data_IF_514076507841
#
_entry.id   IF_514076507841
#
_cell.length_a   1.000
_cell.length_b   1.000
_cell.length_c   1.000
_cell.angle_alpha   90.00
_cell.angle_beta   90.00
_cell.angle_gamma   90.00
#
_symmetry.space_group_name_H-M   'P 1'
#
loop_
_entity.id
_entity.type
_entity.pdbx_description
1 polymer ?
#
# COMPACT_ATOMS: atom_id res chain seq x y z
N UNK A 1 7.32 20.55 -3.90
CA UNK A 1 7.31 19.69 -2.94
C UNK A 1 6.16 19.45 -1.55
N UNK A 2 6.22 20.66 -1.03
CA UNK A 2 5.55 20.25 0.18
C UNK A 2 4.16 20.15 -0.05
N UNK A 3 3.96 20.72 -0.99
CA UNK A 3 2.07 20.77 -2.00
C UNK A 3 1.60 19.25 -1.87
N UNK A 4 2.46 18.63 -2.56
CA UNK A 4 2.75 17.28 -3.52
C UNK A 4 2.60 16.22 -1.90
N UNK A 5 3.63 17.00 -1.34
CA UNK A 5 3.54 15.77 0.21
C UNK A 5 2.15 16.58 1.17
N UNK A 6 1.64 17.36 1.20
CA UNK A 6 0.30 17.52 1.95
C UNK A 6 -0.46 16.50 0.75
N UNK A 7 -1.09 16.43 -0.26
CA UNK A 7 -1.83 16.37 -1.06
C UNK A 7 -2.16 14.61 -0.84
N UNK A 8 -0.85 14.21 -0.73
CA UNK A 8 -0.65 12.79 -0.35
C UNK A 8 -0.79 12.24 0.82
N UNK A 9 -1.02 12.80 1.99
CA UNK A 9 -0.73 12.62 3.03
C UNK A 9 -2.71 12.94 3.58
N UNK A 10 -3.29 14.10 2.89
CA UNK A 10 -4.46 13.99 3.28
C UNK A 10 -5.10 13.31 2.32
N UNK A 11 -5.26 12.84 1.36
CA UNK A 11 -6.11 11.51 0.13
C UNK A 11 -6.08 10.67 0.61
N UNK A 12 -4.45 10.30 1.33
CA UNK A 12 -4.48 8.93 1.89
C UNK A 12 -4.38 8.63 2.84
N UNK A 13 -4.56 9.52 4.15
CA UNK A 13 -5.37 9.33 5.27
C UNK A 13 -6.47 9.29 5.35
N UNK A 14 -6.99 10.52 4.55
CA UNK A 14 -8.72 10.26 4.39
C UNK A 14 -8.80 9.20 3.69
N UNK A 15 -8.56 8.53 2.36
CA UNK A 15 -9.00 6.93 2.08
C UNK A 15 -8.48 6.07 3.44
N UNK A 16 -7.96 5.78 3.97
CA UNK A 16 -7.92 4.60 5.26
C UNK A 16 -8.64 4.84 5.98
N UNK A 17 -9.44 6.05 6.33
CA UNK A 17 -10.39 6.24 7.13
C UNK A 17 -11.69 5.18 6.67
N UNK A 18 -12.02 6.10 5.21
CA UNK A 18 -12.90 5.70 4.85
C UNK A 18 -13.10 3.59 4.40
N UNK A 19 -11.76 3.02 4.33
CA UNK A 19 -11.47 1.96 3.61
C UNK A 19 -11.86 1.02 5.23
N UNK A 20 -11.02 1.54 6.26
CA UNK A 20 -11.21 1.19 7.98
C UNK A 20 -13.07 1.12 8.12
N UNK A 21 -13.48 1.90 7.67
CA UNK A 21 -14.94 2.18 8.44
C UNK A 21 -15.51 0.72 6.94
N UNK A 22 -15.43 0.37 5.38
CA UNK A 22 -15.94 -0.34 5.09
C UNK A 22 -15.41 -1.64 5.78
N UNK A 23 -14.26 -1.66 5.62
CA UNK A 23 -13.64 -3.36 6.54
C UNK A 23 -14.15 -3.55 7.86
N UNK A 24 -14.77 -2.29 8.76
CA UNK A 24 -15.58 -2.90 9.78
C UNK A 24 -17.24 -3.44 9.67
N UNK A 25 -17.66 -2.79 8.53
CA UNK A 25 -18.71 -3.41 8.52
C UNK A 25 -19.26 -4.51 7.54
N UNK A 26 -17.63 -5.33 6.50
CA UNK A 26 -17.55 -6.36 5.74
C UNK A 26 -16.20 -6.65 5.48
N UNK A 27 -15.81 -6.98 6.81
CA UNK A 27 -13.58 -7.68 6.56
C UNK A 27 -13.26 -8.12 5.64
N UNK A 28 -14.08 -9.02 4.94
CA UNK A 28 -13.87 -10.10 3.55
C UNK A 28 -14.25 -9.00 2.45
N UNK A 29 -14.89 -7.96 2.39
CA UNK A 29 -14.99 -7.18 1.49
C UNK A 29 -14.19 -6.82 0.44
N UNK A 30 -13.14 -7.13 0.91
CA UNK A 30 -11.53 -6.92 0.61
C UNK A 30 -11.05 -6.82 -1.15
N UNK A 31 -11.89 -7.79 -1.82
CA UNK A 31 -11.40 -8.21 -3.01
C UNK A 31 -12.70 -7.62 -3.75
N UNK A 32 -13.69 -7.27 -3.38
CA UNK A 32 -14.73 -6.75 -4.19
C UNK A 32 -14.46 -5.32 -4.28
N UNK A 33 -13.64 -4.66 -3.21
CA UNK A 33 -13.28 -3.26 -2.89
C UNK A 33 -12.20 -3.14 -3.78
N UNK A 34 -10.81 -3.84 -3.67
CA UNK A 34 -9.60 -3.64 -4.68
C UNK A 34 -10.18 -3.52 -6.25
N UNK A 35 -11.31 -5.08 -6.76
CA UNK A 35 -11.44 -5.13 -8.23
C UNK A 35 -11.96 -3.43 -8.44
N UNK A 36 -13.20 -2.72 -7.57
CA UNK A 36 -13.86 -1.89 -7.96
C UNK A 36 -12.89 -0.64 -7.73
N UNK A 37 -11.96 -0.38 -7.51
CA UNK A 37 -10.79 0.85 -7.59
C UNK A 37 -10.52 0.22 -8.79
N UNK A 38 -9.61 -1.11 -8.63
CA UNK A 38 -9.04 -1.26 -10.06
C UNK A 38 -10.22 -0.91 -11.34
N UNK A 39 -11.19 -1.14 -11.28
CA UNK A 39 -11.98 -1.12 -12.27
C UNK A 39 -12.42 0.87 -12.39
N UNK A 40 -12.46 1.69 -10.89
CA UNK A 40 -13.13 2.78 -11.60
C UNK A 40 -11.40 3.57 -12.13
N UNK A 41 -10.00 3.33 -11.18
CA UNK A 41 -8.89 3.56 -11.80
C UNK A 41 -8.74 3.66 -13.26
N UNK A 42 -8.82 2.29 -14.16
CA UNK A 42 -8.93 1.81 -15.50
C UNK A 42 -9.78 2.77 -15.98
N UNK A 43 -10.98 2.85 -15.86
CA UNK A 43 -12.39 4.08 -16.57
C UNK A 43 -12.11 5.32 -16.02
N UNK A 44 -11.65 5.87 -14.80
CA UNK A 44 -11.15 7.38 -15.19
C UNK A 44 -9.67 7.67 -16.31
N UNK A 45 -9.12 6.47 -16.25
CA UNK A 45 -7.80 7.00 -17.00
C UNK A 45 -8.02 6.37 -18.73
N UNK A 46 -9.39 5.88 -19.15
CA UNK A 46 -10.04 5.78 -20.62
C UNK A 46 -10.72 6.85 -20.65
N UNK A 47 -11.49 7.68 -19.71
CA UNK A 47 -11.91 8.45 -20.27
C UNK A 47 -11.09 9.88 -20.24
N UNK A 48 -10.43 10.18 -19.12
CA UNK A 48 -9.15 11.13 -19.26
C UNK A 48 -8.38 11.21 -19.82
N UNK A 49 -7.99 10.02 -20.62
CA UNK A 49 -6.71 9.59 -21.62
C UNK A 49 -6.53 8.49 -22.70
N UNK A 50 -7.59 8.74 -23.39
CA UNK A 50 -8.27 8.08 -24.87
C UNK A 50 -6.81 7.57 -25.11
N UNK A 51 -6.15 8.33 -25.20
CA UNK A 51 -4.75 8.16 -26.17
C UNK A 51 -4.09 7.11 -25.59
N UNK A 52 -4.15 6.36 -24.17
CA UNK A 52 -3.30 5.24 -23.94
C UNK A 52 -3.84 3.98 -24.65
N UNK A 53 -5.15 4.04 -24.95
CA UNK A 53 -5.27 3.01 -26.00
C UNK A 53 -5.18 3.24 -27.09
N UNK A 54 -5.32 4.51 -27.92
CA UNK A 54 -5.35 5.02 -28.97
C UNK A 54 -4.00 5.04 -29.32
N UNK A 55 -3.05 5.07 -28.83
CA UNK A 55 -1.33 5.22 -29.67
C UNK A 55 -0.57 3.90 -29.08
N UNK A 56 0.55 3.65 -29.35
CA UNK A 56 1.18 3.31 -28.78
C UNK A 56 1.73 3.82 -27.60
N UNK A 57 2.01 2.52 -26.49
CA UNK A 57 2.26 2.71 -24.94
C UNK A 57 3.70 3.09 -25.06
N UNK A 58 4.18 4.19 -24.40
CA UNK A 58 5.73 4.35 -23.94
C UNK A 58 6.49 3.18 -23.23
N UNK A 59 5.81 2.98 -23.01
CA UNK A 59 6.45 1.80 -21.91
C UNK A 59 5.29 0.49 -22.35
N UNK A 60 6.40 -0.25 -23.04
CA UNK A 60 5.28 -1.98 -23.90
C UNK A 60 5.24 -2.96 -22.66
N UNK A 61 3.83 -3.09 -23.16
CA UNK A 61 3.01 -3.95 -22.32
C UNK A 61 3.91 -4.95 -21.66
N UNK A 62 4.34 -5.83 -22.48
CA UNK A 62 5.30 -6.69 -22.25
C UNK A 62 6.26 -6.38 -21.01
N UNK A 63 6.63 -5.16 -20.81
CA UNK A 63 7.56 -4.69 -19.48
C UNK A 63 6.91 -4.72 -18.38
N UNK A 64 4.95 -4.62 -18.79
CA UNK A 64 4.28 -4.58 -17.42
C UNK A 64 3.93 -5.57 -17.01
N UNK A 65 4.50 -7.25 -17.83
CA UNK A 65 4.07 -8.19 -16.97
C UNK A 65 4.40 -8.72 -15.60
N UNK A 66 5.55 -8.58 -15.00
CA UNK A 66 6.13 -8.64 -13.77
C UNK A 66 5.45 -7.84 -13.21
N UNK A 67 5.44 -6.53 -13.56
CA UNK A 67 5.29 -5.69 -12.33
C UNK A 67 3.43 -6.05 -12.04
N UNK A 68 3.05 -6.27 -13.29
CA UNK A 68 1.14 -6.58 -13.10
C UNK A 68 0.78 -7.91 -12.38
N UNK A 69 1.63 -9.02 -12.32
CA UNK A 69 1.61 -10.21 -11.08
C UNK A 69 2.07 -10.00 -9.99
N UNK A 70 3.11 -9.15 -9.91
CA UNK A 70 3.87 -9.06 -8.69
C UNK A 70 2.78 -8.21 -7.95
N UNK A 71 1.97 -6.82 -8.39
CA UNK A 71 1.26 -5.81 -7.88
C UNK A 71 0.08 -6.87 -7.58
N UNK A 72 -0.68 -7.49 -8.81
CA UNK A 72 -1.75 -8.70 -8.08
C UNK A 72 -1.13 -9.01 -6.95
N UNK A 73 -0.73 -10.08 -6.93
CA UNK A 73 -0.33 -10.63 -5.72
C UNK A 73 -0.25 -10.49 -4.31
N UNK A 74 0.66 -9.29 -4.55
CA UNK A 74 0.91 -8.01 -3.11
C UNK A 74 -0.90 -7.80 -2.60
N UNK A 75 -1.96 -7.43 -3.47
CA UNK A 75 -3.43 -6.93 -3.28
C UNK A 75 -3.94 -7.94 -2.71
N UNK A 76 -3.81 -8.97 -3.58
CA UNK A 76 -4.46 -10.48 -2.80
C UNK A 76 -4.46 -10.59 -1.67
N UNK A 77 -2.57 -11.06 -0.92
CA UNK A 77 -2.24 -11.27 -0.11
C UNK A 77 -2.52 -10.36 1.07
N UNK A 78 -2.57 -9.14 0.96
CA UNK A 78 -2.85 -8.09 1.88
C UNK A 78 -4.33 -8.09 2.15
N UNK A 79 -4.99 -8.27 1.18
CA UNK A 79 -6.53 -8.34 1.15
C UNK A 79 -6.89 -9.94 2.15
N UNK A 80 -6.31 -10.95 1.94
CA UNK A 80 -6.63 -12.11 2.71
C UNK A 80 -5.93 -12.23 3.73
N UNK A 81 -4.65 -10.96 4.06
CA UNK A 81 -4.04 -10.70 5.87
C UNK A 81 -5.20 -9.92 6.16
N UNK A 82 -6.18 -9.52 5.88
CA UNK A 82 -7.19 -8.68 6.77
C UNK A 82 -8.67 -9.37 6.93
N UNK A 83 -8.50 -10.91 6.42
CA UNK A 83 -9.75 -11.68 6.53
C UNK A 83 -9.40 -12.09 8.27
N UNK A 84 -8.36 -12.10 8.87
CA UNK A 84 -7.76 -12.69 9.94
C UNK A 84 -8.23 -11.91 11.28
N UNK A 85 -8.84 -10.78 11.22
CA UNK A 85 -9.68 -10.07 12.11
C UNK A 85 -8.30 -9.34 12.61
N UNK A 86 -7.23 -8.97 12.15
CA UNK A 86 -6.17 -8.27 12.35
C UNK A 86 -6.52 -7.08 12.40
N UNK A 87 -6.53 -5.77 13.26
CA UNK A 87 -6.86 -4.44 13.34
C UNK A 87 -5.83 -3.70 12.54
N UNK A 88 -6.63 -2.99 11.32
CA UNK A 88 -6.04 -2.20 10.65
C UNK A 88 -4.76 -1.48 11.41
N UNK A 89 -4.36 -0.81 12.49
CA UNK A 89 -3.02 -0.46 13.09
C UNK A 89 -2.24 -1.17 13.24
N UNK A 90 -2.08 -2.46 13.64
CA UNK A 90 -1.28 -3.72 12.98
C UNK A 90 -0.86 -4.13 12.26
N UNK A 91 -2.14 -4.13 11.31
CA UNK A 91 -1.74 -4.42 9.33
C UNK A 91 -0.56 -3.52 9.41
N UNK A 92 -1.05 -1.59 9.25
CA UNK A 92 -0.45 -0.97 9.54
C UNK A 92 1.30 -0.97 9.51
N UNK A 93 1.36 -1.28 10.71
CA UNK A 93 2.45 -1.64 11.58
C UNK A 93 3.76 -2.46 10.86
N UNK A 94 2.96 -3.88 10.83
CA UNK A 94 3.40 -4.84 9.96
C UNK A 94 3.68 -4.76 8.47
N UNK A 95 3.49 -3.98 7.86
CA UNK A 95 3.44 -3.95 6.45
C UNK A 95 4.74 -2.67 6.58
N UNK A 96 5.25 -2.14 7.35
CA UNK A 96 6.63 -1.42 7.40
C UNK A 96 7.74 -2.31 7.25
N UNK A 97 7.62 -3.28 8.03
CA UNK A 97 8.24 -4.49 7.79
C UNK A 97 9.15 -4.84 6.24
N UNK A 98 8.16 -4.17 5.34
CA UNK A 98 8.99 -4.07 3.41
C UNK A 98 10.36 -3.27 3.57
N UNK A 99 10.82 -2.83 4.62
CA UNK A 99 12.27 -1.99 4.37
C UNK A 99 13.27 -2.82 4.98
N UNK A 100 12.75 -3.55 5.62
CA UNK A 100 13.69 -4.60 6.07
C UNK A 100 13.72 -5.62 4.92
N UNK A 101 12.83 -6.20 4.30
CA UNK A 101 12.97 -7.13 3.31
C UNK A 101 13.52 -6.97 1.90
N UNK A 102 13.31 -5.68 1.76
CA UNK A 102 13.61 -4.49 0.56
C UNK A 102 15.18 -4.45 0.68
N UNK A 103 15.67 -3.95 2.59
CA UNK A 103 17.38 -4.44 2.52
C UNK A 103 18.19 -6.01 2.27
N UNK A 104 17.28 -7.02 2.69
CA UNK A 104 17.85 -8.13 2.70
C UNK A 104 17.96 -8.54 0.96
N UNK A 105 16.76 -8.83 0.56
CA UNK A 105 16.83 -8.93 -1.02
C UNK A 105 17.79 -7.88 -1.68
N UNK A 106 17.95 -6.62 -1.42
CA UNK A 106 19.09 -6.04 -1.70
C UNK A 106 20.16 -6.47 -1.07
N UNK A 107 20.84 -6.95 -0.26
CA UNK A 107 22.24 -7.71 0.16
C UNK A 107 21.88 -8.78 -0.69
N UNK A 108 21.18 -9.59 -0.68
CA UNK A 108 21.44 -11.34 -1.39
C UNK A 108 21.17 -11.16 -2.58
N UNK A 109 20.31 -10.37 -3.56
CA UNK A 109 20.02 -10.69 -4.68
C UNK A 109 21.09 -9.32 -5.45
N UNK A 110 21.04 -8.42 -5.07
CA UNK A 110 21.89 -7.30 -5.62
C UNK A 110 23.21 -7.20 -5.18
N UNK A 111 23.92 -8.01 -4.41
CA UNK A 111 25.25 -8.20 -3.38
C UNK A 111 25.99 -6.42 -3.20
N UNK A 112 24.67 -5.82 -2.38
CA UNK A 112 24.37 -4.48 -2.12
C UNK A 112 24.87 -4.95 -1.03
N UNK A 113 26.42 -3.54 0.00
CA UNK A 113 26.69 -3.04 1.06
C UNK A 113 25.68 -1.97 1.62
N UNK A 114 25.47 -2.34 2.69
CA UNK A 114 24.64 -0.78 3.88
C UNK A 114 25.34 -0.48 4.47
N UNK A 115 25.05 0.81 5.32
CA UNK A 115 25.62 1.21 6.62
C UNK A 115 25.11 0.33 7.75
N UNK A 116 25.92 0.25 8.47
CA UNK A 116 25.87 -0.46 9.96
C UNK A 116 24.34 0.08 10.60
N UNK A 117 24.26 1.57 10.38
CA UNK A 117 22.91 1.83 10.72
C UNK A 117 21.42 1.12 10.18
N UNK A 118 21.67 0.93 9.41
CA UNK A 118 20.84 0.63 7.93
C UNK A 118 19.99 -0.65 9.36
N UNK A 119 21.41 -1.95 9.40
CA UNK A 119 21.41 -3.24 10.07
C UNK A 119 20.44 -3.15 11.81
N UNK A 120 20.73 -1.79 12.32
CA UNK A 120 20.49 -1.60 13.33
C UNK A 120 18.85 -0.75 13.28
N UNK A 121 18.68 -0.75 12.31
CA UNK A 121 17.43 0.02 11.83
C UNK A 121 16.35 -0.94 11.46
N UNK A 122 16.94 -2.17 10.55
CA UNK A 122 15.85 -3.48 10.67
C UNK A 122 15.83 -4.16 12.03
N UNK A 123 16.89 -3.91 12.87
CA UNK A 123 16.96 -4.83 14.35
C UNK A 123 15.49 -4.20 14.57
N UNK A 124 15.34 -2.65 14.88
CA UNK A 124 14.17 -1.88 15.65
C UNK A 124 13.06 -2.42 15.25
N UNK A 125 13.06 -2.48 13.77
CA UNK A 125 11.60 -3.18 12.92
C UNK A 125 11.92 -4.19 13.52
N UNK A 126 11.97 -5.30 13.21
CA UNK A 126 11.75 -6.58 13.90
C UNK A 126 11.22 -6.99 15.30
N UNK A 127 12.21 -5.84 16.09
CA UNK A 127 11.45 -5.91 17.51
C UNK A 127 10.68 -5.72 17.95
N UNK A 128 10.41 -4.31 17.04
CA UNK A 128 8.89 -3.46 17.50
C UNK A 128 7.71 -4.40 16.65
N UNK A 129 8.00 -5.38 15.80
CA UNK A 129 7.02 -6.49 15.07
C UNK A 129 6.66 -7.49 16.27
N UNK A 130 7.72 -8.14 16.49
CA UNK A 130 7.73 -8.72 17.68
C UNK A 130 6.53 -8.78 18.83
N UNK A 131 7.22 -7.32 19.68
CA UNK A 131 6.37 -6.80 20.41
C UNK A 131 5.02 -6.69 20.67
N UNK A 132 4.64 -5.87 19.17
CA UNK A 132 3.37 -5.96 18.74
C UNK A 132 2.63 -7.03 18.50
N UNK A 133 2.99 -8.17 18.64
CA UNK A 133 3.11 -9.18 18.12
C UNK A 133 2.16 -9.94 19.11
N UNK A 134 3.40 -9.91 20.18
CA UNK A 134 3.26 -10.53 21.50
C UNK A 134 1.66 -10.12 22.65
N UNK A 135 2.04 -8.63 21.79
CA UNK A 135 0.72 -7.89 23.24
C UNK A 135 -0.82 -8.25 22.17
N UNK A 136 -0.65 -9.04 21.50
CA UNK A 136 -1.83 -9.51 20.71
C UNK A 136 -2.02 -11.06 20.18
N UNK A 137 -1.76 -11.67 20.87
CA UNK A 137 -0.70 -13.40 20.81
C UNK A 137 -2.71 -13.58 20.31
N UNK A 138 -2.48 -14.60 19.28
CA UNK A 138 -3.44 -15.04 18.97
C UNK A 138 -3.07 -16.16 17.72
N UNK A 139 -4.21 -17.12 17.49
CA UNK A 139 -3.64 -18.45 16.56
C UNK A 139 -3.70 -17.50 15.17
N UNK A 140 -4.76 -16.30 15.12
CA UNK A 140 -5.20 -16.00 13.99
C UNK A 140 -4.38 -14.69 13.61
N UNK A 141 -3.92 -14.32 14.40
CA UNK A 141 -2.92 -13.47 14.53
C UNK A 141 -1.59 -13.65 13.39
N UNK A 142 -1.24 -14.91 14.46
CA UNK A 142 0.29 -15.44 14.12
C UNK A 142 -0.22 -15.51 12.23
N UNK A 143 -1.18 -16.77 12.00
CA UNK A 143 -1.23 -16.32 10.62
C UNK A 143 -0.69 -15.51 9.87
N UNK A 144 -1.67 -14.47 9.79
CA UNK A 144 -1.72 -13.19 9.03
C UNK A 144 -0.39 -12.33 9.59
N UNK A 145 0.31 -13.01 10.20
CA UNK A 145 1.51 -12.04 10.50
C UNK A 145 2.61 -12.76 9.22
N UNK A 146 2.55 -13.91 9.53
CA UNK A 146 3.07 -15.29 8.51
C UNK A 146 2.60 -14.73 6.99
N UNK A 147 1.67 -14.68 6.74
CA UNK A 147 1.21 -13.54 5.86
C UNK A 147 1.67 -12.73 5.00
N UNK A 148 1.37 -11.55 5.78
CA UNK A 148 1.98 -10.68 5.98
C UNK A 148 3.40 -10.65 5.55
N UNK A 149 4.30 -10.96 6.54
CA UNK A 149 5.73 -11.96 6.19
C UNK A 149 6.02 -11.62 4.83
N UNK A 150 5.42 -13.26 4.23
CA UNK A 150 5.16 -13.69 2.98
C UNK A 150 4.79 -12.11 1.79
N UNK A 151 4.00 -11.76 2.08
CA UNK A 151 3.53 -10.66 1.41
C UNK A 151 4.41 -9.46 1.34
N UNK A 152 5.46 -9.02 1.95
CA UNK A 152 6.72 -7.80 2.17
C UNK A 152 7.42 -8.52 1.57
N UNK A 153 7.94 -9.80 0.95
CA UNK A 153 8.64 -10.32 0.19
C UNK A 153 8.53 -9.80 -1.84
N UNK A 154 7.21 -10.12 -1.67
CA UNK A 154 6.80 -9.46 -2.86
C UNK A 154 6.73 -8.74 -3.28
N UNK A 155 5.80 -7.30 -2.21
CA UNK A 155 6.28 -5.93 -2.19
C UNK A 155 7.66 -5.67 -2.73
N UNK A 156 8.70 -5.66 -1.71
CA UNK A 156 9.70 -5.64 -1.89
C UNK A 156 10.40 -5.81 -3.69
N UNK A 157 10.06 -7.40 -4.40
CA UNK A 157 9.99 -7.43 -5.51
C UNK A 157 9.86 -6.44 -6.22
N UNK A 158 8.55 -6.29 -6.35
CA UNK A 158 7.73 -5.32 -6.88
C UNK A 158 8.52 -3.68 -6.93
N UNK A 159 9.14 -3.48 -5.79
CA UNK A 159 9.42 -2.06 -5.99
C UNK A 159 11.03 -1.92 -6.97
N UNK A 160 11.49 -3.27 -6.81
CA UNK A 160 13.12 -3.45 -7.06
C UNK A 160 12.26 -3.47 -9.36
N UNK A 161 11.47 -3.86 -8.76
CA UNK A 161 10.88 -4.64 -10.45
C UNK A 161 10.36 -3.29 -11.26
N UNK A 162 9.88 -1.91 -10.69
CA UNK A 162 9.64 -0.90 -10.68
C UNK A 162 9.94 -0.09 -10.94
N UNK A 163 11.43 0.37 -9.99
CA UNK A 163 12.62 0.79 -9.97
C UNK A 163 13.55 0.61 -11.29
N UNK A 164 13.86 -0.77 -11.87
CA UNK A 164 13.95 -1.19 -13.16
C UNK A 164 13.69 -0.86 -14.34
N UNK A 165 11.68 -0.97 -14.18
CA UNK A 165 11.20 -0.38 -15.54
C UNK A 165 11.32 0.81 -15.71
N UNK A 166 11.40 1.83 -14.48
CA UNK A 166 11.52 3.38 -14.74
C UNK A 166 13.08 4.01 -14.59
N UNK A 167 14.22 3.02 -14.61
CA UNK A 167 15.40 3.50 -15.25
C UNK A 167 15.34 3.02 -16.48
N UNK A 168 14.90 1.89 -17.36
CA UNK A 168 14.69 1.65 -18.82
C UNK A 168 14.04 2.38 -19.87
N UNK A 169 12.91 3.17 -19.21
CA UNK A 169 11.34 3.54 -20.24
C UNK A 169 11.22 4.80 -19.78
N UNK A 170 12.21 5.33 -18.39
CA UNK A 170 11.20 6.52 -17.73
C UNK A 170 10.24 6.60 -17.05
N UNK A 171 10.01 7.74 -16.54
CA UNK A 171 9.20 7.76 -15.45
C UNK A 171 7.90 8.82 -15.84
N UNK A 172 6.77 7.20 -16.01
CA UNK A 172 5.17 7.83 -17.53
C UNK A 172 4.58 7.51 -16.00
N UNK A 173 3.68 8.04 -14.70
CA UNK A 173 3.31 7.73 -13.60
C UNK A 173 1.68 7.60 -14.20
N UNK A 174 1.11 8.33 -14.98
CA UNK A 174 -0.38 7.82 -15.35
C UNK A 174 -0.53 7.03 -16.18
N UNK A 175 0.10 6.88 -17.19
CA UNK A 175 0.30 5.50 -18.20
C UNK A 175 0.85 4.58 -17.71
N UNK A 176 1.85 4.52 -16.27
CA UNK A 176 2.11 2.90 -15.32
C UNK A 176 0.92 3.00 -14.86
N UNK A 177 -0.04 4.12 -13.89
CA UNK A 177 -0.55 3.49 -13.11
C UNK A 177 -2.13 3.17 -13.97
N UNK A 178 -3.02 3.31 -15.41
CA UNK A 178 -3.55 2.97 -15.94
C UNK A 178 -3.43 1.71 -16.51
N UNK A 179 -2.17 1.49 -17.11
CA UNK A 179 -2.35 -0.33 -17.96
C UNK A 179 -2.03 -1.26 -16.39
N UNK A 180 -1.34 -0.78 -14.56
CA UNK A 180 -0.48 -1.51 -14.31
C UNK A 180 -2.56 -2.07 -13.81
N UNK A 181 -3.19 -1.05 -13.54
CA UNK A 181 -4.71 -1.43 -12.68
C UNK A 181 -5.22 -2.08 -14.03
N UNK A 182 -5.57 -1.47 -14.76
CA UNK A 182 -6.31 -2.08 -16.29
C UNK A 182 -5.77 -3.63 -16.65
N UNK A 183 -4.58 -4.34 -16.49
CA UNK A 183 -3.59 -5.68 -16.96
C UNK A 183 -3.77 -6.66 -15.97
N UNK A 184 -4.20 -5.81 -14.75
CA UNK A 184 -4.49 -6.61 -13.34
C UNK A 184 -6.02 -6.93 -13.70
N UNK A 185 -6.79 -6.80 -13.83
CA UNK A 185 -8.14 -6.66 -13.81
C UNK A 185 -8.77 -8.30 -14.26
N UNK A 186 -8.23 -8.79 -15.19
CA UNK A 186 -8.44 -10.26 -15.73
C UNK A 186 -7.79 -11.04 -14.52
N UNK A 187 -6.93 -10.81 -13.28
CA UNK A 187 -6.80 -11.60 -12.07
C UNK A 187 -8.13 -11.83 -11.28
N UNK A 188 -9.10 -11.31 -11.58
CA UNK A 188 -10.08 -10.96 -10.26
C UNK A 188 -11.23 -12.53 -10.80
N UNK A 189 -11.06 -12.27 -11.93
CA UNK A 189 -12.07 -13.55 -11.95
C UNK A 189 -11.50 -14.96 -11.61
N UNK A 190 -10.41 -14.86 -10.90
CA UNK A 190 -9.87 -15.95 -9.91
C UNK A 190 -11.13 -16.31 -8.40
N UNK A 191 -11.36 -14.75 -8.01
CA UNK A 191 -12.09 -14.39 -6.73
C UNK A 191 -13.84 -13.99 -7.43
N UNK A 192 -13.85 -14.56 -8.65
CA UNK A 192 -15.80 -13.90 -8.68
C UNK A 192 -16.45 -14.13 -7.84
N UNK A 193 -16.38 -15.48 -7.54
CA UNK A 193 -17.08 -15.99 -6.57
C UNK A 193 -17.36 -15.30 -4.84
N UNK A 194 -16.25 -15.08 -4.62
CA UNK A 194 -15.87 -14.06 -3.67
C UNK A 194 -16.89 -12.73 -3.62
N UNK A 195 -16.10 -12.00 -5.12
CA UNK A 195 -16.70 -10.90 -5.03
C UNK A 195 -18.23 -10.59 -5.60
N UNK A 196 -18.79 -12.28 -6.11
CA UNK A 196 -20.05 -12.20 -6.42
C UNK A 196 -20.90 -12.33 -5.08
N UNK A 197 -20.59 -13.04 -4.13
CA UNK A 197 -21.20 -12.92 -2.87
C UNK A 197 -20.95 -11.50 -1.96
N UNK A 198 -19.69 -11.22 -1.84
CA UNK A 198 -20.00 -9.26 -1.21
C UNK A 198 -20.87 -8.62 -1.98
N UNK A 199 -20.94 -8.79 -3.63
CA UNK A 199 -21.66 -7.77 -3.96
C UNK A 199 -23.83 -8.21 -3.86
N UNK A 200 -24.13 -9.27 -3.31
CA UNK A 200 -25.26 -9.85 -3.21
C UNK A 200 -25.30 -9.30 -1.65
N UNK A 201 -24.37 -9.13 -0.87
CA UNK A 201 -24.22 -8.80 0.48
C UNK A 201 -24.48 -7.09 0.84
N UNK A 202 -23.70 -6.51 -0.31
CA UNK A 202 -23.95 -5.17 -0.31
C UNK A 202 -25.29 -4.66 -0.83
N UNK A 203 -26.25 -5.22 -1.71
CA UNK A 203 -27.68 -5.44 -2.14
C UNK A 203 -28.40 -5.38 -1.00
N UNK A 204 -28.34 -6.28 -0.48
CA UNK A 204 -29.08 -6.43 1.57
C UNK A 204 -28.77 -5.22 2.28
N UNK A 205 -27.98 -4.66 2.25
CA UNK A 205 -27.29 -3.17 3.07
C UNK A 205 -29.15 -2.78 3.26
N UNK A 206 -28.36 -1.60 4.27
CA UNK A 206 -29.62 -0.47 4.44
C UNK A 206 -29.71 0.24 3.97
N UNK A 207 -30.91 0.57 3.19
CA UNK A 207 -31.37 2.06 2.15
C UNK A 207 -30.85 2.83 2.67
N UNK A 208 -29.43 4.05 2.37
CA UNK A 208 -30.00 5.73 2.75
C UNK A 208 -31.05 5.97 1.67
N UNK A 209 -31.64 6.93 1.87
CA UNK A 209 -32.33 8.24 1.21
C UNK A 209 -31.76 9.17 0.95
N UNK A 210 -31.86 9.57 -0.09
CA UNK A 210 -30.81 10.55 -0.83
C UNK A 210 -31.97 11.82 -1.28
N UNK A 211 -31.95 12.87 -0.30
CA UNK A 211 -33.27 13.70 -0.29
C UNK A 211 -32.77 14.36 -1.37
N UNK A 212 -32.00 14.67 -2.12
CA UNK A 212 -31.89 15.70 -3.23
C UNK A 212 -31.83 14.63 -4.63
N UNK A 213 -31.74 13.45 -4.63
CA UNK A 213 -31.91 13.38 -6.10
C UNK A 213 -32.71 12.03 -5.99
N UNK A 214 -33.39 12.00 -5.08
CA UNK A 214 -34.81 11.03 -4.79
C UNK A 214 -34.54 9.33 -4.81
N UNK A 215 -32.91 9.16 -5.05
CA UNK A 215 -33.11 8.03 -4.69
C UNK A 215 -32.37 7.33 -3.96
N UNK A 216 -32.59 5.59 -3.59
CA UNK A 216 -32.23 5.10 -2.19
C UNK A 216 -31.03 4.49 -3.05
N UNK A 217 -30.31 4.22 -2.10
CA UNK A 217 -28.68 3.35 -2.17
C UNK A 217 -28.31 2.26 -1.12
N UNK A 218 -28.29 1.29 -1.26
CA UNK A 218 -27.57 0.96 -0.11
C UNK A 218 -26.55 1.38 -0.24
N UNK A 219 -26.35 1.50 1.60
CA UNK A 219 -25.32 2.12 2.09
C UNK A 219 -23.74 1.74 1.75
N UNK A 220 -23.85 0.30 1.46
CA UNK A 220 -22.37 -0.31 1.30
C UNK A 220 -21.90 0.12 0.02
N UNK A 221 -23.08 0.52 -1.23
CA UNK A 221 -22.36 0.65 -2.28
C UNK A 221 -22.04 2.19 -2.29
N UNK A 222 -22.71 2.99 -1.24
CA UNK A 222 -22.21 4.57 -1.31
C UNK A 222 -20.87 4.61 -0.65
N UNK A 223 -20.52 3.56 0.76
CA UNK A 223 -19.04 3.61 1.13
C UNK A 223 -18.06 3.08 -0.08
N UNK A 224 -18.23 2.26 -0.74
CA UNK A 224 -17.43 1.72 -1.45
C UNK A 224 -16.98 2.89 -2.74
N UNK A 225 -18.02 3.54 -3.65
CA UNK A 225 -17.82 4.57 -4.36
C UNK A 225 -17.10 5.76 -3.56
N UNK A 226 -17.17 6.07 -2.32
CA UNK A 226 -16.57 7.13 -1.73
C UNK A 226 -15.10 6.74 -1.15
N UNK A 227 -14.78 4.93 -1.22
CA UNK A 227 -13.60 4.36 -1.50
C UNK A 227 -12.69 4.46 -2.92
N UNK A 228 -13.38 4.41 -3.59
CA UNK A 228 -13.02 4.37 -4.86
C UNK A 228 -12.25 5.58 -5.50
N UNK A 229 -13.53 6.21 -4.82
CA UNK A 229 -13.07 8.30 -5.41
C UNK A 229 -11.52 8.47 -4.71
N UNK A 230 -11.55 8.29 -3.32
CA UNK A 230 -10.31 8.85 -2.25
C UNK A 230 -9.34 7.99 -1.96
N UNK A 231 -8.97 6.53 -2.70
CA UNK A 231 -8.63 5.55 -2.95
C UNK A 231 -7.54 5.92 -4.91
N UNK A 232 -8.48 6.95 -5.54
CA UNK A 232 -8.07 6.93 -6.72
C UNK A 232 -7.11 8.71 -6.92
N UNK A 233 -7.50 9.34 -5.77
CA UNK A 233 -6.62 10.09 -5.38
C UNK A 233 -5.32 10.19 -4.68
N UNK A 234 -5.39 9.00 -3.58
CA UNK A 234 -4.24 7.96 -3.07
C UNK A 234 -3.36 8.04 -3.92
N UNK A 235 -3.51 7.11 -4.80
CA UNK A 235 -3.20 6.14 -6.09
C UNK A 235 -2.24 7.33 -6.51
N UNK A 236 -3.00 8.53 -7.17
CA UNK A 236 -3.08 9.27 -8.06
C UNK A 236 -1.61 9.97 -8.11
N UNK A 237 -1.84 10.69 -6.33
CA UNK A 237 -1.05 11.48 -6.15
C UNK A 237 0.51 10.72 -5.34
N UNK A 238 0.38 9.47 -5.03
CA UNK A 238 1.32 8.80 -5.15
C UNK A 238 2.14 8.55 -5.94
N UNK A 239 1.86 8.02 -7.08
CA UNK A 239 2.23 7.86 -8.15
C UNK A 239 2.86 9.46 -8.59
N UNK A 240 2.40 10.81 -8.36
CA UNK A 240 2.85 11.66 -9.02
C UNK A 240 4.22 12.19 -8.24
N UNK A 241 4.19 11.39 -6.49
CA UNK A 241 5.17 12.06 -5.53
C UNK A 241 6.60 11.26 -6.28
N UNK A 242 6.11 9.81 -6.61
CA UNK A 242 7.21 8.84 -6.64
C UNK A 242 7.89 9.21 -7.96
N UNK A 243 7.34 10.09 -9.47
CA UNK A 243 7.69 10.45 -10.39
C UNK A 243 8.67 11.97 -10.07
N UNK A 244 8.00 12.50 -8.85
CA UNK A 244 8.38 14.41 -8.87
C UNK A 244 9.56 14.67 -8.11
N UNK A 245 9.66 13.15 -7.19
CA UNK A 245 10.91 13.58 -5.77
C UNK A 245 11.39 12.12 -5.38
N UNK A 246 12.55 12.56 -4.80
CA UNK A 246 13.47 11.42 -4.46
C UNK A 246 13.16 10.55 -4.21
N UNK A 247 13.84 9.24 -3.77
CA UNK A 247 13.00 7.97 -2.84
C UNK A 247 13.14 8.34 -2.13
N UNK A 248 14.27 9.02 -1.02
CA UNK A 248 14.15 9.36 0.28
C UNK A 248 12.83 9.95 1.02
N UNK A 249 12.74 11.58 -0.01
CA UNK A 249 11.29 12.13 0.02
C UNK A 249 10.13 11.30 0.12
N UNK A 250 9.77 10.29 -1.37
CA UNK A 250 8.63 9.66 -0.81
C UNK A 250 8.71 8.72 0.13
N UNK A 251 9.64 7.57 0.92
CA UNK A 251 9.69 6.95 1.60
C UNK A 251 9.24 8.20 3.14
N UNK A 252 10.02 8.64 3.25
CA UNK A 252 9.31 9.65 4.04
C UNK A 252 7.98 10.19 4.43
N UNK A 253 7.62 10.69 3.35
CA UNK A 253 6.01 11.09 3.72
C UNK A 253 5.23 9.60 3.57
N UNK A 254 5.85 8.37 3.26
CA UNK A 254 4.88 7.45 3.23
C UNK A 254 5.19 6.95 4.48
N UNK A 255 5.81 7.02 5.00
CA UNK A 255 6.14 6.58 6.66
C UNK A 255 5.50 7.65 7.46
N UNK A 256 5.36 9.04 7.48
CA UNK A 256 4.39 9.82 7.89
C UNK A 256 2.54 9.23 7.39
N UNK A 257 2.19 9.52 6.62
CA UNK A 257 1.32 8.62 6.43
C UNK A 257 0.81 7.67 7.07
N UNK A 258 1.50 6.20 7.08
CA UNK A 258 1.18 5.08 7.88
C UNK A 258 1.20 5.55 9.39
N UNK A 259 2.21 6.83 10.11
CA UNK A 259 1.95 6.75 11.75
C UNK A 259 0.42 8.06 11.58
N UNK A 260 0.08 8.64 10.76
CA UNK A 260 -1.34 9.54 10.75
C UNK A 260 -2.34 8.53 10.57
N UNK A 261 -2.04 7.56 9.72
CA UNK A 261 -3.21 6.42 9.75
C UNK A 261 -3.14 5.37 10.69
N UNK A 262 -2.00 5.03 11.48
CA UNK A 262 -2.42 4.58 12.67
C UNK A 262 -2.99 5.59 13.74
N UNK A 263 -2.60 6.55 13.88
CA UNK A 263 -3.15 7.23 14.73
C UNK A 263 -4.74 7.69 14.93
N UNK A 264 -5.11 8.05 13.40
CA UNK A 264 -6.63 8.32 13.21
C UNK A 264 -7.71 7.07 13.39
N UNK A 265 -6.61 5.97 13.17
CA UNK A 265 -7.15 4.50 13.51
C UNK A 265 -7.66 3.85 14.67
N UNK A 266 -6.44 4.69 15.74
CA UNK A 266 -6.86 3.96 17.55
C UNK A 266 -7.78 5.26 17.29
N UNK A 267 -8.10 6.85 17.51
CA UNK A 267 -8.63 7.51 17.66
C UNK A 267 -10.09 7.65 17.15
N UNK A 268 -10.36 7.36 16.03
CA UNK A 268 -11.86 7.54 15.16
C UNK A 268 -12.96 6.43 15.23
N UNK A 269 -11.99 5.19 15.39
CA UNK A 269 -12.79 3.75 15.84
C UNK A 269 -11.91 3.18 17.18
N UNK A 270 -11.94 3.47 18.34
CA UNK A 270 -11.33 3.23 19.34
C UNK A 270 -10.86 1.77 19.48
N UNK A 271 -9.60 1.54 18.60
CA UNK A 271 -9.08 0.29 18.19
C UNK A 271 -8.59 -0.22 19.29
N UNK A 272 -8.64 -1.49 19.74
CA UNK A 272 -8.05 -1.66 21.20
C UNK A 272 -5.99 -1.55 20.84
N UNK A 273 -5.30 -0.81 22.09
CA UNK A 273 -3.98 -0.86 21.92
C UNK A 273 -3.31 -0.46 23.29
N UNK A 274 -3.21 -1.31 23.51
CA UNK A 274 -1.96 -1.60 24.96
C UNK A 274 -0.84 -0.52 24.90
N UNK A 275 0.30 -0.21 26.25
CA UNK A 275 1.21 0.09 26.31
C UNK A 275 2.34 -0.73 25.47
N UNK A 276 2.31 -1.94 25.29
CA UNK A 276 3.19 -2.97 24.26
C UNK A 276 3.09 -2.27 22.76
N UNK A 277 1.87 -2.51 22.59
CA UNK A 277 1.45 -1.78 20.92
C UNK A 277 2.50 -0.18 20.96
N UNK A 278 2.37 0.68 21.62
CA UNK A 278 3.06 2.06 21.71
C UNK A 278 4.05 1.80 21.49
N UNK A 279 5.22 0.94 22.57
CA UNK A 279 6.51 0.67 22.17
C UNK A 279 7.04 -0.08 21.00
N UNK A 280 6.08 -1.14 20.47
CA UNK A 280 6.64 -1.51 19.16
C UNK A 280 6.10 -0.90 18.47
N UNK A 281 5.38 0.11 18.14
CA UNK A 281 5.06 1.30 17.27
C UNK A 281 6.64 2.39 17.23
N UNK A 282 6.80 2.56 18.44
CA UNK A 282 7.61 3.81 18.97
C UNK A 282 9.04 3.26 17.83
N UNK A 283 9.16 1.77 17.97
CA UNK A 283 10.60 1.00 17.76
C UNK A 283 10.47 0.69 16.27
N UNK A 284 8.99 0.67 15.39
CA UNK A 284 9.15 0.11 14.28
C UNK A 284 9.18 1.41 13.28
N UNK A 285 8.88 2.82 13.73
CA UNK A 285 8.83 4.17 12.89
C UNK A 285 10.12 4.29 13.75
N UNK A 286 10.73 5.12 14.74
CA UNK A 286 11.91 5.09 15.04
C UNK A 286 12.95 4.62 13.83
N UNK A 287 13.06 2.94 14.19
CA UNK A 287 13.95 2.13 12.87
C UNK A 287 13.38 2.72 11.59
N UNK A 288 12.18 2.96 11.39
CA UNK A 288 12.21 3.24 10.06
C UNK A 288 12.64 4.77 9.77
N UNK A 289 12.34 5.84 10.31
CA UNK A 289 13.08 7.07 10.08
C UNK A 289 14.59 7.19 10.37
N UNK A 290 15.10 6.26 11.27
CA UNK A 290 17.00 5.70 11.23
C UNK A 290 17.38 5.33 9.58
N UNK A 291 16.15 4.09 8.99
CA UNK A 291 16.31 3.76 7.93
C UNK A 291 16.53 4.77 6.82
N UNK A 292 16.29 5.99 7.01
CA UNK A 292 15.71 6.95 5.83
C UNK A 292 17.03 7.40 5.82
N UNK A 293 17.91 7.76 7.01
CA UNK A 293 18.94 8.22 7.16
C UNK A 293 20.27 7.81 5.50
N UNK A 294 20.71 9.66 4.90
CA UNK A 294 21.80 9.60 3.61
C UNK A 294 22.69 8.58 3.97
N UNK A 295 23.17 7.82 3.28
CA UNK A 295 24.34 7.22 3.44
C UNK A 295 25.87 8.28 3.73
N UNK A 296 26.52 8.81 4.15
CA UNK A 296 27.47 9.31 3.84
C UNK A 296 28.39 8.40 3.67
N UNK A 297 29.19 8.99 2.52
CA UNK A 297 29.59 7.99 1.85
C UNK A 297 30.86 8.35 2.41
N UNK A 298 32.05 7.44 3.39
CA UNK A 298 33.36 7.79 4.03
C UNK A 298 34.07 8.16 3.15
N UNK A 299 34.93 9.35 3.45
CA UNK A 299 35.50 9.81 2.62
C UNK A 299 36.79 9.18 2.00
N UNK A 300 37.24 8.15 2.85
CA UNK A 300 38.35 6.78 2.71
C UNK A 300 38.00 6.44 1.21
N UNK A 301 37.54 6.41 0.20
CA UNK A 301 37.81 5.68 -1.31
C UNK A 301 38.10 7.02 -2.00
N UNK A 302 38.30 7.82 -1.94
CA UNK A 302 38.54 8.72 -2.84
C UNK A 302 40.12 8.72 -2.64
N UNK A 303 41.31 7.83 -2.23
CA UNK A 303 42.67 7.73 -1.89
C UNK A 303 42.81 6.62 -3.32
N UNK A 304 42.22 5.83 -3.49
CA UNK A 304 42.44 4.98 -4.37
C UNK A 304 42.30 4.95 -6.02
N UNK A 305 42.56 6.28 -6.47
CA UNK A 305 42.62 6.71 -8.17
C UNK A 305 43.47 8.19 -8.47
N UNK A 306 44.73 7.54 -8.34
CA UNK A 306 45.59 7.91 -8.83
C UNK A 306 45.90 7.39 -9.96
#
# INVERSE_FOLDING_TARGET
MLATASLVLVSCCGCMVVVEKLARHDPECMNLMTFSTFLFVTMEGLVSNPQFIMHKPKIPLKAYVKIVILFFLVNVINNQALSYNIPVPLHIIFRSGSLMTNLLLGVWILNKRYSWVKYISVLMITAGIMICTSATYSASVVHGVCMLTFALVFSSALGIAQEKLYCQYGKHPREAMFFIHMLSLPGFLLFYKDIMKHTNLFNQSELIHLPWIGLDIPHLWMLLILVDIAQYFCIRFVYYLTASCSTLTVTLVITIRKFISLISSILLFSSPFTVQHWIGTALVFGGTLLFIEPFKRSNSDKVKTN
#
